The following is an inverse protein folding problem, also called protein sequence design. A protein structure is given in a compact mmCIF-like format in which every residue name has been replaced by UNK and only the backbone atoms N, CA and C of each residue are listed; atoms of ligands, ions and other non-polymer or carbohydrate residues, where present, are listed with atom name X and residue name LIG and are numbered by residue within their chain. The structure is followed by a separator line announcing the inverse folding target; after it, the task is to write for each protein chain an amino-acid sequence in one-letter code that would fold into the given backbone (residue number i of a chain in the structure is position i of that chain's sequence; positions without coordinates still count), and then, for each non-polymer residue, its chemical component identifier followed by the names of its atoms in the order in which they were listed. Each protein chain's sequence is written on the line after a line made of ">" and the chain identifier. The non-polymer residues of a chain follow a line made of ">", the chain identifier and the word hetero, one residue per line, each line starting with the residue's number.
data_IF_773019972246
#
_entry.id   IF_773019972246
#
_cell.length_a   1.000
_cell.length_b   1.000
_cell.length_c   1.000
_cell.angle_alpha   90.00
_cell.angle_beta   90.00
_cell.angle_gamma   90.00
#
_symmetry.space_group_name_H-M   'P 1'
#
loop_
_entity.id
_entity.type
_entity.pdbx_description
1 polymer ?
#
# COMPACT_ATOMS: atom_id res chain seq x y z
N UNK A 1 -2.19 2.05 23.29
CA UNK A 1 -1.00 0.90 22.91
C UNK A 1 -0.90 0.05 23.43
N UNK A 2 -1.64 -1.26 23.41
CA UNK A 2 -1.19 -2.56 24.31
C UNK A 2 0.20 -3.37 23.82
N UNK A 3 1.39 -3.30 25.04
CA UNK A 3 2.54 -3.47 24.33
C UNK A 3 2.88 -5.02 24.03
N UNK A 4 1.68 -5.85 24.27
CA UNK A 4 1.38 -7.17 23.47
C UNK A 4 1.07 -7.61 22.10
N UNK A 5 0.66 -6.72 21.77
CA UNK A 5 -0.09 -6.41 19.86
C UNK A 5 0.92 -5.65 19.53
N UNK A 6 0.77 -6.16 18.32
CA UNK A 6 1.87 -5.88 17.04
C UNK A 6 0.33 -5.04 16.04
N UNK A 7 0.95 -3.77 16.01
CA UNK A 7 0.59 -2.74 15.04
C UNK A 7 0.78 -2.69 13.86
N UNK A 8 2.15 -2.61 13.64
CA UNK A 8 2.75 -2.62 12.20
C UNK A 8 3.78 -3.16 12.02
N UNK A 9 3.69 -3.32 10.46
CA UNK A 9 4.87 -4.57 10.09
C UNK A 9 5.80 -3.05 9.27
N UNK A 10 6.79 -2.30 9.77
CA UNK A 10 7.26 -1.01 8.80
C UNK A 10 8.25 -1.64 7.71
N UNK A 11 8.44 -0.95 6.51
CA UNK A 11 8.58 -1.10 5.59
C UNK A 11 10.29 -1.17 5.40
N UNK A 12 11.31 -1.64 5.06
CA UNK A 12 12.55 -2.24 4.81
C UNK A 12 13.07 -2.33 5.86
N UNK A 13 12.40 -3.25 6.90
CA UNK A 13 13.05 -3.69 8.27
C UNK A 13 12.94 -4.96 8.36
N UNK A 14 12.17 -5.51 7.76
CA UNK A 14 11.93 -7.03 7.73
C UNK A 14 11.86 -7.63 5.77
N UNK A 15 13.05 -8.37 6.09
CA UNK A 15 12.79 -9.68 4.65
C UNK A 15 11.97 -10.42 4.69
N UNK A 16 11.69 -11.55 3.79
CA UNK A 16 10.29 -12.96 4.03
C UNK A 16 10.61 -13.42 5.23
N UNK A 17 11.75 -13.93 5.58
CA UNK A 17 11.99 -14.50 6.39
C UNK A 17 11.59 -14.02 7.73
N UNK A 18 11.87 -12.94 8.12
CA UNK A 18 11.89 -11.63 9.16
C UNK A 18 10.11 -11.64 9.47
N UNK A 19 9.27 -11.51 8.26
CA UNK A 19 8.28 -11.29 8.40
C UNK A 19 7.19 -12.38 8.74
N UNK A 20 7.61 -13.84 8.09
CA UNK A 20 6.90 -15.02 8.40
C UNK A 20 7.22 -15.54 9.81
N UNK A 21 8.41 -15.29 10.62
CA UNK A 21 8.94 -15.23 12.14
C UNK A 21 8.07 -14.53 12.90
N UNK A 22 8.28 -13.51 12.77
CA UNK A 22 7.32 -12.54 13.16
C UNK A 22 5.83 -12.79 13.48
N UNK A 23 4.92 -13.16 11.82
CA UNK A 23 3.90 -13.26 12.01
C UNK A 23 3.45 -14.43 12.93
N UNK A 24 4.41 -15.70 13.09
CA UNK A 24 4.63 -16.45 13.88
C UNK A 24 4.04 -16.62 15.48
N UNK A 25 4.86 -15.65 15.81
CA UNK A 25 5.02 -15.09 17.06
C UNK A 25 3.40 -14.01 17.26
N UNK A 26 2.85 -14.00 16.60
CA UNK A 26 1.64 -13.50 16.44
C UNK A 26 0.00 -14.67 16.21
N UNK A 27 0.03 -15.27 16.85
CA UNK A 27 -1.10 -16.63 16.50
C UNK A 27 -2.33 -15.84 16.64
N UNK A 28 -2.63 -15.10 17.09
CA UNK A 28 -3.57 -13.84 17.25
C UNK A 28 -4.14 -13.36 15.80
N UNK A 29 -3.15 -13.11 14.73
CA UNK A 29 -3.32 -12.53 13.63
C UNK A 29 -3.76 -13.55 12.79
N UNK A 30 -5.11 -13.72 12.54
CA UNK A 30 -5.84 -15.04 12.04
C UNK A 30 -5.78 -14.89 10.57
N UNK A 31 -5.76 -13.40 9.62
CA UNK A 31 -6.42 -13.54 8.49
C UNK A 31 -5.52 -12.24 7.70
N UNK A 32 -5.60 -12.23 6.74
CA UNK A 32 -4.42 -10.95 5.83
C UNK A 32 -5.35 -10.29 4.91
N UNK A 33 -5.41 -9.58 4.49
CA UNK A 33 -6.43 -8.84 4.02
C UNK A 33 -5.41 -7.88 2.73
N UNK A 34 -5.37 -7.99 1.68
CA UNK A 34 -4.72 -7.49 0.58
C UNK A 34 -6.12 -5.78 -0.17
N UNK A 35 -5.64 -5.09 0.14
CA UNK A 35 -6.29 -3.45 -0.12
C UNK A 35 -5.81 -2.55 -0.95
N UNK A 36 -6.78 -2.70 -2.15
CA UNK A 36 -6.78 -2.18 -3.25
C UNK A 36 -7.78 -0.69 -3.22
N UNK A 37 -7.36 -0.12 -3.96
CA UNK A 37 -8.31 1.70 -4.65
C UNK A 37 -8.55 1.22 -5.86
N UNK A 38 -10.20 1.32 -5.99
CA UNK A 38 -10.25 1.70 -7.51
C UNK A 38 -10.46 3.22 -8.04
N UNK A 39 -10.49 3.23 -9.01
CA UNK A 39 -10.73 4.74 -10.02
C UNK A 39 -11.80 5.58 -9.38
N UNK A 40 -12.83 5.38 -8.69
CA UNK A 40 -13.80 6.10 -7.76
C UNK A 40 -13.18 6.54 -6.37
N UNK A 41 -12.01 6.00 -5.49
CA UNK A 41 -11.13 5.88 -4.13
C UNK A 41 -11.92 5.00 -3.13
N UNK A 42 -13.03 3.93 -3.55
CA UNK A 42 -12.92 2.70 -2.81
C UNK A 42 -12.50 1.69 -2.41
N UNK A 43 -12.20 1.40 -1.40
CA UNK A 43 -11.46 0.28 -0.39
C UNK A 43 -12.25 -1.10 -1.37
N UNK A 44 -11.02 -2.14 -1.72
CA UNK A 44 -11.92 -3.21 -2.18
C UNK A 44 -10.57 -4.38 -1.34
N UNK A 45 -11.09 -5.21 -0.67
CA UNK A 45 -10.64 -5.75 0.04
C UNK A 45 -10.93 -7.32 -0.18
N UNK A 46 -9.49 -8.27 0.03
CA UNK A 46 -10.01 -9.54 -0.50
C UNK A 46 -9.03 -10.30 0.65
N UNK A 47 -10.07 -10.68 1.79
CA UNK A 47 -9.73 -11.12 3.18
C UNK A 47 -9.30 -12.80 3.01
N UNK A 48 -8.23 -13.56 3.51
CA UNK A 48 -7.74 -15.00 3.27
C UNK A 48 -6.88 -15.37 4.95
N UNK A 49 -7.37 -16.74 5.10
CA UNK A 49 -6.68 -16.84 6.48
C UNK A 49 -4.95 -16.62 6.27
N UNK A 50 -4.65 -16.04 7.16
CA UNK A 50 -3.08 -16.09 7.75
C UNK A 50 -2.20 -17.21 7.16
N UNK A 51 -2.59 -18.20 7.32
CA UNK A 51 -1.53 -19.53 6.87
C UNK A 51 -1.70 -19.84 5.35
N UNK A 52 -2.14 -19.15 4.52
CA UNK A 52 -2.43 -18.84 3.20
C UNK A 52 -1.25 -18.14 2.73
N UNK A 53 -1.04 -16.96 3.54
CA UNK A 53 -0.22 -16.40 3.30
C UNK A 53 1.65 -16.30 3.75
N UNK A 54 1.11 -17.49 5.15
CA UNK A 54 2.48 -17.86 5.47
C UNK A 54 3.21 -19.03 4.81
N UNK A 55 2.02 -19.95 3.83
CA UNK A 55 2.57 -20.89 3.09
C UNK A 55 2.89 -20.50 1.88
N UNK A 56 2.46 -19.35 1.18
CA UNK A 56 2.37 -18.90 -0.10
C UNK A 56 3.05 -17.22 -0.61
N UNK A 57 3.65 -17.17 0.78
CA UNK A 57 3.93 -15.78 0.72
C UNK A 57 4.62 -14.95 -0.41
N UNK A 58 5.19 -15.65 -1.39
CA UNK A 58 5.82 -15.04 -2.52
C UNK A 58 5.12 -14.76 -3.59
N UNK A 59 3.81 -15.57 -4.22
CA UNK A 59 2.24 -15.29 -4.68
C UNK A 59 1.55 -14.02 -4.62
N UNK A 60 1.77 -13.76 -3.27
CA UNK A 60 0.99 -12.45 -2.96
C UNK A 60 1.51 -11.16 -3.91
N UNK A 61 3.16 -11.39 -3.61
CA UNK A 61 3.78 -10.09 -4.40
C UNK A 61 4.13 -10.90 -6.10
N UNK A 62 3.55 -11.58 -6.21
CA UNK A 62 3.72 -12.26 -7.77
C UNK A 62 2.45 -11.58 -8.45
N UNK A 63 1.38 -11.10 -7.59
CA UNK A 63 0.23 -11.47 -8.25
C UNK A 63 -0.56 -12.50 -8.52
N UNK A 64 -0.42 -13.49 -7.89
CA UNK A 64 -0.90 -15.04 -8.52
C UNK A 64 -1.74 -15.62 -7.06
N UNK A 65 -1.79 -14.84 -5.98
CA UNK A 65 -2.23 -15.46 -4.95
C UNK A 65 -3.84 -15.00 -4.84
N UNK A 66 -4.01 -13.62 -5.02
CA UNK A 66 -5.48 -13.07 -4.98
C UNK A 66 -5.99 -12.61 -5.99
N UNK A 67 -7.05 -12.73 -6.24
CA UNK A 67 -7.86 -11.98 -7.48
C UNK A 67 -9.20 -11.89 -7.15
N UNK A 68 -9.35 -10.31 -7.76
CA UNK A 68 -10.52 -9.80 -7.48
C UNK A 68 -11.57 -9.62 -9.00
N UNK A 69 -12.91 -9.86 -9.06
CA UNK A 69 -13.81 -9.55 -10.34
C UNK A 69 -13.54 -8.13 -10.50
N UNK A 70 -13.24 -8.00 -11.67
CA UNK A 70 -13.52 -6.36 -12.38
C UNK A 70 -14.90 -5.51 -11.69
N UNK A 71 -15.76 -6.54 -11.90
CA UNK A 71 -17.06 -5.83 -11.73
C UNK A 71 -17.35 -5.49 -10.88
N UNK A 72 -16.98 -6.07 -9.81
CA UNK A 72 -17.00 -5.66 -7.98
C UNK A 72 -16.11 -4.28 -7.42
N UNK A 73 -15.24 -3.82 -8.64
CA UNK A 73 -14.75 -2.32 -8.17
C UNK A 73 -15.11 -1.60 -9.72
N UNK A 74 -14.63 -0.41 -9.58
CA UNK A 74 -14.94 0.61 -10.15
C UNK A 74 -13.82 0.73 -11.21
N UNK A 75 -13.67 0.15 -12.16
CA UNK A 75 -12.70 0.59 -12.96
C UNK A 75 -13.44 0.85 -14.88
N UNK A 76 -14.17 1.97 -15.14
CA UNK A 76 -14.78 2.50 -15.59
C UNK A 76 -14.15 2.03 -17.06
N UNK A 77 -14.02 1.02 -18.08
CA UNK A 77 -13.95 0.46 -19.56
C UNK A 77 -12.97 -0.43 -19.39
N UNK A 78 -12.05 -0.69 -18.10
CA UNK A 78 -10.76 -1.09 -18.63
C UNK A 78 -11.52 -2.59 -18.05
N UNK A 79 -12.20 -2.91 -16.92
CA UNK A 79 -12.49 -4.39 -16.48
C UNK A 79 -13.75 -4.34 -17.49
N UNK A 80 -14.27 -5.72 -18.39
CA UNK A 80 -15.43 -5.68 -18.96
C UNK A 80 -16.00 -7.28 -18.31
N UNK A 81 -16.93 -7.46 -18.77
CA UNK A 81 -17.46 -8.70 -18.28
C UNK A 81 -16.92 -10.24 -18.69
N UNK A 82 -16.44 -10.30 -20.06
CA UNK A 82 -15.83 -11.48 -20.35
C UNK A 82 -14.38 -10.74 -20.38
N UNK A 83 -13.96 -10.01 -19.86
CA UNK A 83 -12.37 -9.26 -19.39
C UNK A 83 -12.26 -8.85 -18.07
N UNK A 84 -13.01 -9.45 -16.74
CA UNK A 84 -13.10 -9.21 -15.51
C UNK A 84 -12.12 -10.00 -15.12
N UNK A 85 -11.10 -10.32 -15.06
CA UNK A 85 -10.23 -10.96 -14.21
C UNK A 85 -9.10 -9.30 -13.06
N UNK A 86 -9.32 -9.55 -12.22
CA UNK A 86 -7.97 -8.60 -11.53
C UNK A 86 -7.29 -9.00 -10.87
N UNK A 87 -5.89 -9.03 -11.07
CA UNK A 87 -5.26 -9.54 -9.99
C UNK A 87 -4.70 -8.71 -8.53
N UNK A 88 -4.53 -9.05 -7.67
CA UNK A 88 -4.00 -8.06 -6.79
C UNK A 88 -2.62 -8.18 -5.75
N UNK A 89 -1.42 -7.48 -6.42
CA UNK A 89 -0.56 -7.45 -5.98
C UNK A 89 -0.31 -7.14 -4.64
N UNK A 90 0.27 -7.77 -3.92
CA UNK A 90 0.66 -7.52 -2.50
C UNK A 90 2.15 -5.57 -2.73
N UNK A 91 2.31 -4.78 -1.99
CA UNK A 91 2.95 -3.66 -1.80
C UNK A 91 4.04 -3.94 -0.92
N UNK A 92 5.37 -4.18 -0.66
CA UNK A 92 6.61 -4.39 -0.17
C UNK A 92 7.14 -3.09 0.11
N UNK A 93 6.71 -1.64 -0.58
CA UNK A 93 7.45 -0.75 -0.01
C UNK A 93 6.75 0.08 0.87
N UNK A 94 5.83 -0.58 1.39
CA UNK A 94 5.24 0.53 2.75
C UNK A 94 4.48 -0.68 3.82
N UNK A 95 4.39 0.59 4.85
CA UNK A 95 4.14 -0.41 6.10
C UNK A 95 2.67 -1.43 6.35
N UNK A 96 2.60 -2.47 7.06
CA UNK A 96 1.21 -2.78 6.60
C UNK A 96 1.15 -3.00 8.07
N UNK A 97 -0.44 -3.02 8.19
CA UNK A 97 -1.06 -2.65 9.30
C UNK A 97 -1.83 -4.16 10.06
N UNK A 98 -2.08 -3.97 11.32
CA UNK A 98 -3.31 -5.09 11.78
C UNK A 98 -3.89 -4.39 12.24
N UNK A 99 -5.52 -4.38 11.60
CA UNK A 99 -6.90 -4.46 12.23
C UNK A 99 -7.23 -5.32 13.10
N UNK A 100 -7.55 -5.05 14.60
CA UNK A 100 -7.98 -5.79 15.32
C UNK A 100 -9.60 -5.89 15.74
N UNK A 101 -9.99 -6.70 15.86
CA UNK A 101 -11.61 -6.82 16.16
C UNK A 101 -11.69 -7.02 17.97
N UNK A 102 -11.97 -6.08 18.53
CA UNK A 102 -11.79 -6.53 19.79
C UNK A 102 -13.39 -6.87 20.36
N UNK A 103 -14.24 -7.31 19.68
CA UNK A 103 -15.19 -8.05 19.93
C UNK A 103 -15.29 -9.66 19.52
N UNK A 104 -13.96 -10.03 18.70
CA UNK A 104 -13.57 -11.41 18.59
C UNK A 104 -12.29 -11.81 19.24
N UNK A 105 -12.56 -12.10 20.01
CA UNK A 105 -11.27 -12.48 20.62
C UNK A 105 -10.24 -14.55 20.57
N UNK A 106 -9.61 -14.13 20.64
CA UNK A 106 -8.27 -15.53 20.49
C UNK A 106 -8.35 -16.21 21.53
N UNK A 107 -7.78 -17.30 21.38
CA UNK A 107 -8.13 -18.47 22.33
C UNK A 107 -6.78 -18.17 23.51
N UNK A 108 -5.88 -17.25 22.80
CA UNK A 108 -4.73 -16.52 24.03
C UNK A 108 -5.31 -15.32 24.48
N UNK A 109 -6.05 -14.51 24.79
CA UNK A 109 -7.07 -13.70 25.23
C UNK A 109 -6.71 -12.35 24.46
N UNK A 110 -6.22 -12.37 23.62
CA UNK A 110 -5.74 -11.28 22.63
C UNK A 110 -7.32 -11.28 21.19
N UNK A 111 -7.19 -9.39 21.14
CA UNK A 111 -8.50 -9.92 19.75
C UNK A 111 -7.83 -10.31 18.43
N UNK A 112 -8.70 -10.62 17.52
CA UNK A 112 -8.18 -11.61 16.37
C UNK A 112 -7.89 -9.82 15.45
N UNK A 113 -7.03 -10.25 14.46
CA UNK A 113 -5.92 -9.62 14.14
C UNK A 113 -6.33 -9.70 12.36
N UNK A 114 -6.36 -8.99 11.46
CA UNK A 114 -6.19 -8.95 10.23
C UNK A 114 -4.88 -7.97 9.86
N UNK A 115 -4.10 -8.52 9.48
CA UNK A 115 -3.02 -7.88 8.21
C UNK A 115 -3.51 -7.14 6.96
N UNK A 116 -3.33 -5.60 7.62
CA UNK A 116 -4.04 -5.54 6.10
C UNK A 116 -2.48 -4.73 5.18
N UNK A 117 -2.44 -5.44 3.68
CA UNK A 117 -1.38 -5.13 3.22
C UNK A 117 -1.99 -4.36 1.87
N UNK A 118 -1.48 -2.88 1.46
CA UNK A 118 -1.85 -2.23 0.53
C UNK A 118 -1.22 -3.07 -0.74
N UNK A 119 -2.21 -2.98 -1.95
CA UNK A 119 -1.83 -3.82 -3.06
C UNK A 119 -1.96 -2.59 -3.91
N UNK A 120 -2.18 -2.69 -5.60
CA UNK A 120 -2.17 -2.67 -6.46
C UNK A 120 -3.02 -3.56 -7.41
N UNK A 121 -3.45 -3.41 -8.50
CA UNK A 121 -4.64 -3.81 -9.51
C UNK A 121 -3.84 -3.94 -10.56
N UNK A 122 -3.62 -5.13 -10.66
CA UNK A 122 -3.48 -5.43 -12.19
C UNK A 122 -4.25 -6.05 -12.94
N UNK A 123 -4.47 -6.02 -14.29
CA UNK A 123 -4.99 -6.11 -15.44
C UNK A 123 -4.37 -6.71 -17.09
N UNK A 124 -4.18 -7.19 -17.21
CA UNK A 124 -3.78 -7.32 -18.27
C UNK A 124 -2.05 -6.91 -18.48
N UNK A 125 -1.40 -7.06 -17.24
CA UNK A 125 -0.20 -6.54 -17.33
C UNK A 125 0.33 -5.34 -16.95
N UNK A 126 -0.89 -4.31 -16.87
CA UNK A 126 -0.63 -2.72 -16.60
C UNK A 126 -1.57 -2.42 -15.04
N UNK A 127 -0.78 -1.78 -14.51
CA UNK A 127 -1.90 -1.65 -13.15
C UNK A 127 -2.35 -0.28 -13.26
N UNK A 128 -3.88 -0.15 -13.22
CA UNK A 128 -4.71 0.37 -13.31
C UNK A 128 -5.50 0.92 -11.90
N UNK A 129 -4.92 0.39 -10.92
CA UNK A 129 -5.89 1.40 -9.47
C UNK A 129 -5.25 2.76 -9.71
N UNK A 130 -5.89 3.57 -8.55
CA UNK A 130 -5.47 4.78 -8.25
C UNK A 130 -4.54 4.99 -7.48
N UNK A 131 -3.98 4.16 -6.90
CA UNK A 131 -1.96 3.74 -6.07
C UNK A 131 -1.18 3.83 -7.42
N UNK A 132 -1.14 2.86 -8.36
CA UNK A 132 -0.36 3.12 -9.70
C UNK A 132 -0.34 4.45 -9.92
N UNK A 133 -1.44 5.07 -10.45
CA UNK A 133 -1.68 6.24 -10.92
C UNK A 133 -1.12 7.59 -10.37
N UNK A 134 -1.27 7.57 -8.54
CA UNK A 134 -0.26 8.65 -8.00
C UNK A 134 0.81 8.30 -7.96
N UNK A 135 1.40 6.84 -8.02
CA UNK A 135 2.83 6.45 -7.83
C UNK A 135 3.77 7.10 -9.49
N UNK A 136 3.00 6.92 -10.31
CA UNK A 136 3.54 7.39 -11.34
C UNK A 136 3.10 8.85 -11.77
N UNK A 137 2.35 9.42 -11.38
CA UNK A 137 1.99 11.07 -11.29
C UNK A 137 3.01 11.77 -10.08
N UNK A 138 3.48 11.31 -8.92
CA UNK A 138 4.48 11.65 -8.41
C UNK A 138 5.81 11.48 -8.66
N UNK A 139 6.18 10.53 -9.66
CA UNK A 139 7.24 10.11 -9.88
C UNK A 139 7.08 11.36 -11.17
N UNK A 140 6.46 11.26 -11.94
CA UNK A 140 6.57 11.87 -13.24
C UNK A 140 7.00 13.93 -12.52
N UNK A 141 5.86 14.06 -11.49
CA UNK A 141 6.17 15.63 -10.90
C UNK A 141 7.42 15.52 -10.37
N UNK A 142 8.09 14.67 -9.60
CA UNK A 142 9.33 15.00 -8.99
C UNK A 142 10.04 15.19 -10.72
N UNK A 143 10.31 14.51 -11.52
CA UNK A 143 11.10 14.69 -12.24
C UNK A 143 11.18 15.89 -13.65
N UNK A 144 9.71 16.15 -13.57
CA UNK A 144 9.54 17.29 -14.55
C UNK A 144 10.02 18.64 -12.93
N UNK A 145 9.60 18.65 -12.02
CA UNK A 145 10.27 19.83 -11.38
C UNK A 145 11.73 19.92 -10.72
N UNK A 146 11.89 18.95 -11.12
CA UNK A 146 13.55 19.01 -10.46
C UNK A 146 14.33 19.10 -11.68
N UNK A 147 13.89 19.04 -13.06
CA UNK A 147 14.51 19.57 -14.46
C UNK A 147 14.21 21.10 -14.51
N UNK A 148 12.64 21.70 -14.07
CA UNK A 148 12.50 22.80 -13.77
C UNK A 148 13.35 24.11 -12.82
N UNK A 149 13.68 23.23 -11.86
CA UNK A 149 14.45 23.55 -10.57
C UNK A 149 16.56 24.10 -11.35
N UNK A 150 16.57 22.67 -12.03
CA UNK A 150 18.02 22.97 -12.46
C UNK A 150 18.52 23.38 -13.40
N UNK A 151 17.40 23.84 -14.38
CA UNK A 151 17.18 24.78 -15.29
C UNK A 151 17.06 26.17 -15.38
N UNK A 152 18.11 26.49 -14.61
CA UNK A 152 18.54 27.85 -13.81
C UNK A 152 17.44 29.24 -14.03
N UNK A 153 16.32 28.88 -13.82
CA UNK A 153 15.32 29.34 -13.50
C UNK A 153 14.97 29.90 -12.33
N UNK A 154 15.53 31.88 -11.82
CA UNK A 154 15.41 31.99 -10.48
C UNK A 154 14.04 31.85 -9.70
N UNK A 155 13.63 31.15 -8.80
CA UNK A 155 12.38 31.47 -8.12
C UNK A 155 12.63 32.18 -7.08
N UNK A 156 11.76 32.83 -7.16
CA UNK A 156 11.26 34.26 -6.07
C UNK A 156 11.67 33.67 -5.23
N UNK A 157 12.28 34.02 -3.88
CA UNK A 157 12.44 33.70 -2.36
C UNK A 157 13.20 32.53 -2.68
N UNK A 158 14.09 31.91 -3.14
CA UNK A 158 14.58 30.53 -3.16
C UNK A 158 15.95 30.95 -3.61
N UNK A 159 15.83 32.23 -3.51
CA UNK A 159 17.60 32.45 -4.62
C UNK A 159 19.07 31.84 -3.85
N UNK A 160 19.30 31.47 -2.62
CA UNK A 160 20.16 30.63 -2.03
C UNK A 160 20.08 29.29 -2.28
N UNK A 161 18.50 28.67 -2.40
CA UNK A 161 19.10 27.25 -2.73
C UNK A 161 19.21 26.62 -3.88
N UNK A 162 20.49 25.88 -3.65
CA UNK A 162 21.27 24.84 -4.53
C UNK A 162 20.36 23.65 -5.02
N UNK A 163 19.92 24.50 -6.36
CA UNK A 163 19.03 23.66 -7.13
C UNK A 163 19.99 22.49 -7.48
N UNK A 164 21.09 22.51 -8.21
CA UNK A 164 21.82 21.15 -8.60
C UNK A 164 22.00 20.23 -7.44
N UNK A 165 21.90 20.57 -6.02
CA UNK A 165 22.40 19.74 -5.10
C UNK A 165 21.36 18.80 -5.07
N UNK A 166 19.53 19.10 -5.11
CA UNK A 166 18.92 18.21 -4.72
C UNK A 166 18.93 16.87 -5.48
N UNK A 167 18.48 15.63 -4.62
CA UNK A 167 18.75 14.22 -4.91
C UNK A 167 17.07 13.68 -5.24
N UNK A 168 16.45 14.24 -4.71
CA UNK A 168 14.97 13.93 -5.09
C UNK A 168 13.93 14.71 -4.73
N UNK A 169 12.70 14.59 -4.57
CA UNK A 169 11.06 15.59 -4.76
C UNK A 169 10.58 14.69 -4.42
N UNK A 170 10.09 14.26 -2.59
CA UNK A 170 9.23 13.88 -2.25
C UNK A 170 7.68 14.34 -1.44
N UNK A 171 6.81 13.84 -2.49
CA UNK A 171 5.07 14.31 -1.84
C UNK A 171 4.81 13.76 -0.10
N UNK A 172 4.66 14.54 0.53
CA UNK A 172 3.82 14.29 1.78
C UNK A 172 2.37 15.08 1.43
N UNK A 173 1.55 14.37 2.33
CA UNK A 173 0.15 14.66 2.77
C UNK A 173 0.37 16.08 3.30
N UNK A 174 -0.35 17.36 2.66
CA UNK A 174 -0.33 18.19 3.74
C UNK A 174 -1.57 17.74 4.80
N UNK A 175 -0.92 17.80 5.76
CA UNK A 175 -1.89 17.77 7.03
C UNK A 175 -2.58 19.81 6.83
N UNK A 176 -3.70 19.60 7.06
CA UNK A 176 -3.91 21.15 7.19
C UNK A 176 -3.01 21.43 8.17
N UNK A 177 -2.10 22.40 8.24
CA UNK A 177 -1.88 23.40 9.58
C UNK A 177 -2.63 24.43 9.75
N UNK A 178 -4.17 24.52 10.40
CA UNK A 178 -4.82 25.58 10.77
C UNK A 178 -4.02 26.36 11.94
N UNK A 179 -3.34 27.48 10.95
CA UNK A 179 -2.59 28.65 12.38
C UNK A 179 -3.93 29.20 12.33
N UNK A 180 -4.72 29.60 13.65
CA UNK A 180 -5.40 29.99 13.75
C UNK A 180 -4.71 31.41 14.50
N UNK A 181 -4.70 32.52 13.91
CA UNK A 181 -3.92 33.90 13.80
C UNK A 181 -5.55 34.65 14.96
#
# INVERSE_FOLDING_TARGET
>A
MNKDLLYYIPTGEFGKEGVLSLLKTHPEIRFVSLVGIDLAGNDTDEKVPIELFLKNYDDFFAGTAVQTDGSSVVLMNIATLNDARVDMVADPSVNWYIDYNEDNIYENGRPVGTLRIPCFLLHNGKFIDSRSILKDSCAFVADKLKGLLAGGKKVKGMEDVPFEDIEDIEFTIGTELEFWV
#
